data_IF_880830445863
#
_entry.id   IF_880830445863
#
_cell.length_a   1.000
_cell.length_b   1.000
_cell.length_c   1.000
_cell.angle_alpha   90.00
_cell.angle_beta   90.00
_cell.angle_gamma   90.00
#
_symmetry.space_group_name_H-M   'P 1'
#
loop_
_entity.id
_entity.type
_entity.pdbx_description
1 polymer ?
#
# COMPACT_ATOMS: atom_id res chain seq x y z
N UNK A 1 -4.72 -3.71 4.60
CA UNK A 1 -4.79 -5.26 4.04
C UNK A 1 -3.00 -5.15 3.90
N UNK A 2 -2.10 -6.00 3.59
CA UNK A 2 -0.83 -6.15 2.78
C UNK A 2 -0.63 -6.99 1.16
N UNK A 3 -0.07 -6.36 0.36
CA UNK A 3 0.36 -7.09 -0.34
C UNK A 3 2.04 -6.62 -0.39
N UNK A 4 3.38 -7.57 -1.23
CA UNK A 4 4.39 -7.27 -1.68
C UNK A 4 4.83 -7.96 -2.86
N UNK A 5 5.59 -7.90 -3.37
CA UNK A 5 6.57 -8.80 -4.24
C UNK A 5 7.24 -9.95 -3.51
N UNK A 6 7.77 -10.90 -4.11
CA UNK A 6 7.95 -11.92 -3.46
C UNK A 6 9.41 -11.70 -2.91
N UNK A 7 10.64 -10.60 -3.96
CA UNK A 7 11.53 -10.34 -2.99
C UNK A 7 11.43 -9.18 -2.64
N UNK A 8 10.76 -8.58 -1.66
CA UNK A 8 10.22 -8.03 -0.75
C UNK A 8 10.46 -6.30 -1.11
N UNK A 9 11.20 -6.65 -2.75
CA UNK A 9 11.51 -4.60 -3.12
C UNK A 9 9.77 -3.53 -3.30
N UNK A 10 9.11 -4.23 -3.09
CA UNK A 10 7.82 -3.39 -2.80
C UNK A 10 7.08 -3.76 -1.87
N UNK A 11 6.01 -3.30 -1.30
CA UNK A 11 5.05 -3.66 -0.21
C UNK A 11 3.77 -2.69 -0.39
N UNK A 12 2.34 -3.07 -0.55
CA UNK A 12 1.34 -2.15 -0.21
C UNK A 12 0.43 -2.32 1.25
N UNK A 13 0.51 -1.47 2.19
CA UNK A 13 -0.45 -1.55 3.37
C UNK A 13 -1.76 -0.83 2.70
N UNK A 14 -2.55 -1.26 2.81
CA UNK A 14 -3.44 -0.28 2.27
C UNK A 14 -4.62 -0.20 3.56
N UNK A 15 -5.09 0.99 3.33
CA UNK A 15 -6.36 1.97 4.39
C UNK A 15 -7.53 1.56 4.20
N UNK A 16 -7.40 2.61 2.86
CA UNK A 16 -8.88 2.27 2.36
C UNK A 16 -8.92 1.81 0.73
N UNK A 17 -10.11 2.17 0.11
CA UNK A 17 -10.58 1.57 -0.87
C UNK A 17 -11.83 2.08 -1.35
N UNK A 18 -12.18 2.50 -2.66
CA UNK A 18 -13.01 2.73 -3.64
C UNK A 18 -13.31 1.95 -4.52
N UNK A 19 -14.90 1.58 -5.15
CA UNK A 19 -14.67 0.83 -6.14
C UNK A 19 -14.87 1.72 -7.64
N UNK A 20 -14.69 1.76 -8.55
CA UNK A 20 -14.74 2.17 -9.85
C UNK A 20 -15.76 1.37 -11.01
N UNK A 21 -17.03 1.83 -10.60
CA UNK A 21 -18.03 1.24 -11.16
C UNK A 21 -18.66 1.42 -12.91
N UNK A 22 -18.93 0.55 -13.43
CA UNK A 22 -19.73 0.55 -14.39
C UNK A 22 -21.06 1.36 -14.61
N UNK A 23 -22.17 2.21 -15.42
CA UNK A 23 -23.23 2.91 -15.30
C UNK A 23 -24.39 1.72 -14.87
N UNK A 24 -23.93 0.95 -14.58
CA UNK A 24 -24.73 -0.70 -14.06
C UNK A 24 -24.59 -0.67 -12.93
N UNK A 25 -23.37 -0.30 -12.29
CA UNK A 25 -23.10 -0.33 -10.75
C UNK A 25 -21.77 -1.78 -10.75
N UNK A 26 -21.57 -2.74 -11.34
CA UNK A 26 -20.48 -3.40 -11.59
C UNK A 26 -18.84 -2.85 -11.50
N UNK A 27 -18.58 -3.63 -10.44
CA UNK A 27 -16.91 -3.37 -10.14
C UNK A 27 -16.13 -3.64 -10.86
N UNK A 28 -15.14 -2.89 -11.63
CA UNK A 28 -14.52 -3.51 -12.61
C UNK A 28 -12.93 -2.92 -12.05
N UNK A 29 -12.97 -1.99 -10.90
CA UNK A 29 -11.41 -1.99 -10.57
C UNK A 29 -11.39 -1.21 -8.68
N UNK A 30 -10.50 -0.96 -8.14
CA UNK A 30 -10.42 -0.50 -7.09
C UNK A 30 -9.44 0.63 -6.86
N UNK A 31 -9.47 2.18 -6.83
CA UNK A 31 -9.24 3.04 -6.06
C UNK A 31 -8.85 2.60 -5.03
N UNK A 32 -7.47 2.61 -4.54
CA UNK A 32 -6.99 1.80 -3.16
C UNK A 32 -5.94 3.21 -2.60
N UNK A 33 -6.21 3.53 -1.41
CA UNK A 33 -4.57 4.76 -0.80
C UNK A 33 -3.99 3.74 0.04
N UNK A 34 -2.87 4.14 0.77
CA UNK A 34 -1.91 3.63 1.47
C UNK A 34 -0.95 4.06 1.25
N UNK A 35 -0.35 3.39 2.32
CA UNK A 35 1.65 3.14 2.28
C UNK A 35 2.04 2.17 1.55
N UNK A 36 2.59 2.83 0.14
CA UNK A 36 3.70 2.16 -0.87
C UNK A 36 4.95 2.72 0.06
N UNK A 37 5.95 1.28 0.16
CA UNK A 37 6.90 1.03 0.49
C UNK A 37 7.43 0.20 -0.29
N UNK A 38 9.03 1.58 -0.93
CA UNK A 38 9.77 0.50 -1.79
C UNK A 38 11.13 1.34 -1.87
N UNK A 39 11.85 1.59 -2.56
CA UNK A 39 13.18 2.44 -2.67
C UNK A 39 12.90 3.72 -1.40
N UNK A 40 11.37 4.83 -2.00
CA UNK A 40 11.03 5.41 -0.58
C UNK A 40 9.81 5.16 -0.17
N UNK A 41 9.47 5.82 0.94
CA UNK A 41 8.53 5.22 1.11
C UNK A 41 7.27 6.69 1.25
N UNK A 42 5.63 6.39 0.92
CA UNK A 42 4.75 7.16 0.69
C UNK A 42 3.44 6.88 0.99
N UNK A 43 2.31 7.87 1.31
CA UNK A 43 1.32 7.29 1.06
C UNK A 43 0.57 7.83 -0.61
N UNK A 44 0.19 6.82 -1.01
CA UNK A 44 -0.38 7.30 -2.47
C UNK A 44 -1.68 6.46 -2.89
N UNK A 45 -1.99 6.97 -3.69
CA UNK A 45 -3.27 6.49 -4.69
C UNK A 45 -2.79 5.46 -5.86
N UNK A 46 -3.18 4.16 -5.63
CA UNK A 46 -3.02 3.24 -6.54
C UNK A 46 -4.16 2.21 -7.25
N UNK A 47 -4.41 1.41 -8.34
CA UNK A 47 -5.60 0.86 -9.08
C UNK A 47 -4.69 -0.57 -8.48
N UNK A 48 -5.97 -1.48 -7.87
CA UNK A 48 -6.15 -2.86 -7.95
C UNK A 48 -5.35 -3.20 -8.89
N UNK A 49 -5.88 -3.59 -10.02
CA UNK A 49 -5.48 -3.77 -11.25
C UNK A 49 -3.88 -3.34 -11.42
N UNK A 50 -3.17 -2.04 -11.51
CA UNK A 50 -2.01 -1.86 -11.53
C UNK A 50 -1.03 -2.77 -10.56
N UNK A 51 -1.52 -2.91 -9.25
CA UNK A 51 -0.91 -3.39 -8.32
C UNK A 51 -0.68 -5.17 -8.85
N UNK A 52 -1.72 -5.61 -9.19
CA UNK A 52 -1.98 -6.67 -9.42
C UNK A 52 -0.93 -7.33 -11.16
N UNK A 53 -0.64 -5.88 -11.55
CA UNK A 53 0.09 -6.12 -12.57
C UNK A 53 1.62 -6.06 -12.65
N UNK A 54 1.80 -5.48 -11.50
CA UNK A 54 3.41 -5.82 -10.98
C UNK A 54 4.24 -6.77 -10.72
N UNK A 55 5.24 -7.02 -11.57
CA UNK A 55 6.09 -8.09 -11.31
C UNK A 55 7.89 -7.87 -10.53
N UNK A 56 7.74 -8.33 -10.06
CA UNK A 56 9.14 -8.33 -9.26
C UNK A 56 10.46 -8.65 -10.33
N UNK A 57 11.53 -8.45 -9.93
CA UNK A 57 13.17 -9.10 -10.76
C UNK A 57 13.06 -10.09 -11.19
N UNK A 58 12.44 -11.32 -10.65
CA UNK A 58 12.00 -12.38 -11.19
C UNK A 58 11.04 -12.87 -12.11
N UNK A 59 10.22 -11.91 -11.99
CA UNK A 59 8.87 -12.25 -12.80
C UNK A 59 8.04 -12.54 -12.36
N UNK A 60 7.63 -12.58 -11.09
CA UNK A 60 6.91 -12.99 -9.73
C UNK A 60 5.95 -12.04 -9.78
N UNK A 61 4.55 -12.60 -9.74
CA UNK A 61 3.17 -11.77 -9.21
C UNK A 61 3.71 -11.07 -7.96
N UNK A 62 2.66 -9.82 -7.35
CA UNK A 62 2.40 -9.41 -6.43
C UNK A 62 1.57 -10.30 -5.38
N UNK A 63 1.57 -10.58 -4.14
CA UNK A 63 0.81 -11.85 -3.55
C UNK A 63 0.33 -11.20 -2.24
N UNK A 64 -1.31 -11.35 -2.08
CA UNK A 64 -1.71 -11.31 -0.89
C UNK A 64 -1.02 -11.90 0.42
N UNK A 65 -0.83 -11.09 1.57
CA UNK A 65 -0.23 -12.04 2.44
C UNK A 65 -1.13 -12.04 3.49
N UNK A 66 -1.38 -13.48 3.70
CA UNK A 66 -2.70 -14.14 3.64
C UNK A 66 -2.28 -14.95 5.69
N UNK A 67 -1.32 -14.33 6.05
CA UNK A 67 -1.56 -13.92 7.16
C UNK A 67 -1.31 -12.76 8.20
N UNK A 68 -1.08 -11.82 7.47
CA UNK A 68 -0.64 -10.44 7.87
C UNK A 68 -2.25 -9.94 8.97
N UNK A 69 -1.36 -9.56 10.16
CA UNK A 69 -2.41 -8.83 10.91
C UNK A 69 -2.09 -7.17 10.96
N UNK A 70 -3.75 -6.33 10.92
CA UNK A 70 -3.71 -4.68 11.11
C UNK A 70 -2.48 -4.72 12.25
N UNK A 71 -1.77 -3.43 11.69
CA UNK A 71 -0.92 -2.60 12.41
C UNK A 71 -1.22 -1.02 11.80
N UNK A 72 -1.03 -0.14 13.20
CA UNK A 72 -0.91 1.55 12.75
C UNK A 72 0.46 1.75 11.71
N UNK A 73 0.42 2.26 11.48
CA UNK A 73 1.03 3.23 9.90
C UNK A 73 2.51 3.39 10.87
N UNK A 74 2.85 3.71 12.00
CA UNK A 74 3.75 4.54 12.81
C UNK A 74 4.26 3.06 13.20
N UNK A 75 3.61 1.84 13.69
CA UNK A 75 4.27 0.90 13.79
C UNK A 75 5.22 0.13 12.85
N UNK A 76 4.38 0.39 11.69
CA UNK A 76 4.66 -0.50 10.01
C UNK A 76 6.44 0.92 9.65
N UNK A 77 5.93 1.92 9.40
CA UNK A 77 6.99 3.14 9.27
C UNK A 77 7.40 4.27 10.20
N UNK A 78 7.77 3.99 11.24
CA UNK A 78 8.26 4.96 12.50
C UNK A 78 8.87 6.12 11.90
N UNK A 79 9.75 5.68 10.99
CA UNK A 79 10.36 7.06 10.78
C UNK A 79 9.72 8.39 9.74
N UNK A 80 8.20 7.85 9.15
CA UNK A 80 7.67 8.90 8.96
C UNK A 80 6.88 9.70 9.99
N UNK A 81 6.90 9.31 11.28
CA UNK A 81 6.03 10.24 12.60
C UNK A 81 7.07 11.12 13.05
N UNK A 82 8.45 10.45 13.34
CA UNK A 82 8.82 11.38 14.29
C UNK A 82 9.92 12.43 14.60
N UNK A 83 8.95 13.01 13.73
CA UNK A 83 9.49 14.32 13.53
C UNK A 83 8.18 15.18 14.27
N UNK A 84 7.33 15.14 14.75
CA UNK A 84 6.41 15.72 15.09
C UNK A 84 6.24 16.68 16.95
N UNK A 85 7.52 15.89 17.34
CA UNK A 85 7.81 16.19 18.97
C UNK A 85 8.88 17.25 19.05
N UNK A 86 9.59 17.76 18.18
CA UNK A 86 10.44 18.95 18.00
C UNK A 86 10.28 19.94 17.57
N UNK A 87 9.10 20.22 16.76
CA UNK A 87 8.54 21.51 16.59
C UNK A 87 7.84 22.46 17.23
N UNK A 88 7.26 21.78 18.62
CA UNK A 88 6.25 22.59 19.60
C UNK A 88 6.89 23.63 20.61
N UNK A 89 7.59 23.36 20.99
CA UNK A 89 8.94 23.80 21.63
C UNK A 89 9.92 25.13 20.79
N UNK A 90 9.08 26.62 20.81
CA UNK A 90 9.79 27.82 20.45
C UNK A 90 8.43 28.83 20.67
#
# INVERSE_FOLDING_TARGET
>A
MRWSTRDGSLAWYVTEGSARRTPDGEAVDYLLYGLVVGPDRRFDYFWLSDVMMHHDSLGMRVERHSRWRPKRLDEIAPEMFRSQDKEQED
#
